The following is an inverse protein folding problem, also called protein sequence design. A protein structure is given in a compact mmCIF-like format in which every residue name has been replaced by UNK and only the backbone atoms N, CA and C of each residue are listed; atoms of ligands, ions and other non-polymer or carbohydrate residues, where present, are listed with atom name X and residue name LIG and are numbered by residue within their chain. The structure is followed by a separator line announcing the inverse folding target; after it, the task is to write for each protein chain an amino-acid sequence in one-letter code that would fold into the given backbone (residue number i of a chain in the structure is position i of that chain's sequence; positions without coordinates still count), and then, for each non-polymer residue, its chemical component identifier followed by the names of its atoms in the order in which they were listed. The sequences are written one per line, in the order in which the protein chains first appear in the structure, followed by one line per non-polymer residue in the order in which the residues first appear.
data_IF_389028897553
#
_entry.id   IF_389028897553
#
_cell.length_a   1.000
_cell.length_b   1.000
_cell.length_c   1.000
_cell.angle_alpha   90.00
_cell.angle_beta   90.00
_cell.angle_gamma   90.00
#
_symmetry.space_group_name_H-M   'P 1'
#
loop_
_entity.id
_entity.type
_entity.pdbx_description
1 polymer ?
#
# COMPACT_ATOMS: atom_id res chain seq x y z
N UNK A 1 49.85 24.56 -31.95
CA UNK A 1 49.57 23.66 -30.47
C UNK A 1 48.79 24.26 -29.71
N UNK A 2 47.60 25.13 -30.38
CA UNK A 2 46.48 25.77 -29.31
C UNK A 2 45.94 25.12 -28.98
N UNK A 3 45.96 24.87 -27.37
CA UNK A 3 45.41 24.06 -26.13
C UNK A 3 43.95 25.62 -25.65
N UNK A 4 42.78 24.93 -26.52
CA UNK A 4 41.59 25.14 -25.84
C UNK A 4 41.43 24.97 -24.46
N UNK A 5 41.20 26.23 -23.89
CA UNK A 5 41.27 26.39 -22.08
C UNK A 5 39.67 26.06 -22.03
N UNK A 6 39.29 25.42 -21.66
CA UNK A 6 37.39 25.36 -21.60
C UNK A 6 37.32 26.04 -19.87
N UNK A 7 36.72 27.28 -19.88
CA UNK A 7 36.72 27.73 -18.43
C UNK A 7 35.38 26.90 -18.37
N UNK A 8 36.07 26.36 -17.19
CA UNK A 8 34.50 25.72 -16.44
C UNK A 8 33.98 27.46 -15.04
N UNK A 9 33.02 27.92 -16.02
CA UNK A 9 32.39 29.09 -15.23
C UNK A 9 31.80 28.57 -14.02
N UNK A 10 32.31 28.58 -12.35
CA UNK A 10 31.22 28.39 -11.24
C UNK A 10 30.02 28.34 -11.57
N UNK A 11 28.81 27.48 -11.60
CA UNK A 11 27.40 27.42 -11.33
C UNK A 11 27.02 28.30 -10.56
N UNK A 12 26.58 29.67 -10.32
CA UNK A 12 25.91 30.15 -9.26
C UNK A 12 25.32 29.67 -8.21
N UNK A 13 25.36 30.19 -6.62
CA UNK A 13 25.32 29.49 -5.97
C UNK A 13 23.71 28.74 -5.57
N UNK A 14 22.73 29.76 -6.17
CA UNK A 14 21.44 29.22 -6.60
C UNK A 14 21.01 28.21 -6.96
N UNK A 15 21.88 27.94 -8.59
CA UNK A 15 21.77 26.88 -9.13
C UNK A 15 22.03 25.48 -8.71
N UNK A 16 23.52 25.61 -7.59
CA UNK A 16 23.49 24.42 -6.85
C UNK A 16 23.13 24.11 -5.88
N UNK A 17 21.97 25.00 -5.07
CA UNK A 17 21.14 24.96 -3.98
C UNK A 17 19.56 23.71 -4.57
N UNK A 18 19.28 24.57 -5.87
CA UNK A 18 18.28 24.04 -6.40
C UNK A 18 18.61 22.68 -7.15
N UNK A 19 19.43 22.77 -7.67
CA UNK A 19 20.51 20.89 -8.08
C UNK A 19 20.46 20.20 -6.74
N UNK A 20 20.66 20.32 -5.80
CA UNK A 20 20.79 19.80 -4.59
C UNK A 20 19.43 19.24 -4.26
N UNK A 21 17.94 20.33 -4.11
CA UNK A 21 17.10 20.18 -3.74
C UNK A 21 16.27 18.94 -4.26
N UNK A 22 16.57 19.48 -6.36
CA UNK A 22 16.26 18.59 -6.80
C UNK A 22 16.62 16.59 -6.64
N UNK A 23 17.76 16.77 -6.18
CA UNK A 23 18.31 15.52 -6.14
C UNK A 23 18.02 15.00 -5.17
N UNK A 24 17.53 15.67 -3.57
CA UNK A 24 17.27 15.14 -2.93
C UNK A 24 15.96 14.32 -2.42
N UNK A 25 15.10 15.39 -3.51
CA UNK A 25 13.65 14.70 -3.40
C UNK A 25 13.57 13.83 -4.15
N UNK A 26 14.22 13.67 -5.40
CA UNK A 26 14.46 12.29 -6.33
C UNK A 26 14.56 11.03 -5.40
N UNK A 27 15.87 11.56 -4.07
CA UNK A 27 16.89 10.12 -3.87
C UNK A 27 15.27 9.87 -2.92
N UNK A 28 14.70 11.31 -1.64
CA UNK A 28 13.36 10.73 -1.28
C UNK A 28 12.02 9.62 -1.72
N UNK A 29 12.38 9.99 -3.36
CA UNK A 29 11.42 9.56 -4.07
C UNK A 29 11.65 7.97 -4.21
N UNK A 30 12.60 7.90 -4.52
CA UNK A 30 12.86 6.87 -5.24
C UNK A 30 13.34 5.84 -3.37
N UNK A 31 13.50 6.33 -2.50
CA UNK A 31 13.53 5.16 -1.39
C UNK A 31 12.43 5.61 -0.40
N UNK A 32 11.39 6.35 -0.85
CA UNK A 32 10.04 6.00 0.47
C UNK A 32 10.04 5.17 0.99
N UNK A 33 9.87 3.85 0.19
CA UNK A 33 9.13 2.69 0.61
C UNK A 33 10.52 2.10 1.90
N UNK A 34 11.61 1.72 1.19
CA UNK A 34 12.94 0.93 1.88
C UNK A 34 13.35 2.35 3.21
N UNK A 35 12.72 3.58 3.18
CA UNK A 35 13.08 4.92 4.49
C UNK A 35 11.80 4.63 5.22
N UNK A 36 10.41 4.25 5.00
CA UNK A 36 9.41 3.99 5.74
C UNK A 36 9.76 2.83 6.47
N UNK A 37 9.71 1.81 5.96
CA UNK A 37 10.47 0.37 6.46
C UNK A 37 10.79 0.34 7.63
N UNK A 38 11.77 1.15 7.54
CA UNK A 38 12.83 1.16 8.60
C UNK A 38 12.23 2.04 9.41
N UNK A 39 11.82 3.23 9.42
CA UNK A 39 11.23 4.09 11.03
C UNK A 39 9.54 3.68 11.15
N UNK A 40 8.97 2.95 10.46
CA UNK A 40 7.64 3.06 10.55
C UNK A 40 7.58 1.09 10.53
N UNK A 41 6.86 0.82 11.81
CA UNK A 41 6.21 -1.10 12.01
C UNK A 41 4.86 -0.91 11.89
N UNK A 42 4.23 -1.79 11.92
CA UNK A 42 3.15 -2.38 12.35
C UNK A 42 2.61 -3.40 12.99
N UNK A 43 1.94 -3.07 14.08
CA UNK A 43 1.50 -4.12 14.69
C UNK A 43 0.24 -5.09 15.07
N UNK A 44 -0.25 -5.82 15.03
CA UNK A 44 -1.50 -6.31 14.50
C UNK A 44 -2.06 -6.64 16.33
N UNK A 45 -3.52 -5.70 16.40
CA UNK A 45 -4.07 -6.19 18.10
C UNK A 45 -5.29 -7.23 17.92
N UNK A 46 -5.90 -6.89 16.90
CA UNK A 46 -7.03 -7.90 16.35
C UNK A 46 -7.13 -8.22 15.02
N UNK A 47 -8.59 -9.00 14.44
CA UNK A 47 -8.95 -9.11 13.11
C UNK A 47 -9.71 -8.57 12.75
N UNK A 48 -9.83 -7.77 11.57
CA UNK A 48 -10.90 -6.69 11.21
C UNK A 48 -11.91 -7.47 10.35
N UNK A 49 -13.10 -7.07 9.81
CA UNK A 49 -13.88 -7.58 9.14
C UNK A 49 -13.78 -8.11 8.41
N UNK A 50 -14.15 -9.79 7.90
CA UNK A 50 -13.47 -10.26 6.19
C UNK A 50 -15.03 -10.01 5.33
N UNK A 51 -14.61 -9.78 4.07
CA UNK A 51 -15.62 -9.97 3.17
C UNK A 51 -15.14 -10.72 1.78
N UNK A 52 -16.44 -11.41 1.31
CA UNK A 52 -16.24 -12.31 0.15
C UNK A 52 -16.89 -11.38 -1.02
N UNK A 53 -15.92 -11.62 -2.23
CA UNK A 53 -16.41 -10.73 -3.20
C UNK A 53 -17.60 -11.60 -4.12
N UNK A 54 -18.96 -10.81 -3.74
CA UNK A 54 -20.41 -11.43 -3.99
C UNK A 54 -20.99 -10.40 -5.40
N UNK A 55 -20.40 -9.28 -5.32
CA UNK A 55 -20.77 -8.25 -6.26
C UNK A 55 -20.65 -8.77 -7.76
N UNK A 56 -21.22 -8.92 -8.61
CA UNK A 56 -20.81 -8.74 -10.00
C UNK A 56 -19.87 -7.49 -10.39
N UNK A 57 -20.30 -6.42 -10.21
CA UNK A 57 -19.89 -5.43 -10.80
C UNK A 57 -18.49 -5.39 -10.33
N UNK A 58 -18.05 -5.43 -8.94
CA UNK A 58 -16.64 -5.63 -8.77
C UNK A 58 -15.54 -7.06 -8.74
N UNK A 59 -16.91 -8.37 -9.00
CA UNK A 59 -16.13 -9.33 -9.69
C UNK A 59 -15.44 -9.50 -11.29
N UNK A 60 -16.45 -8.24 -12.23
CA UNK A 60 -16.28 -7.92 -13.61
C UNK A 60 -14.66 -7.14 -13.52
N UNK A 61 -14.78 -6.12 -12.29
CA UNK A 61 -13.80 -5.13 -12.56
C UNK A 61 -12.66 -5.76 -12.40
N UNK A 62 -12.40 -6.92 -11.28
CA UNK A 62 -11.34 -7.58 -10.63
C UNK A 62 -10.62 -8.40 -11.82
N UNK A 63 -12.01 -9.47 -12.54
CA UNK A 63 -11.20 -9.99 -13.60
C UNK A 63 -10.75 -9.44 -14.94
N UNK A 64 -11.40 -8.20 -15.00
CA UNK A 64 -11.13 -7.63 -16.72
C UNK A 64 -9.57 -7.18 -16.36
N UNK A 65 -9.15 -7.34 -15.06
CA UNK A 65 -8.02 -6.59 -15.12
C UNK A 65 -6.58 -7.67 -14.44
N UNK A 66 -7.00 -9.28 -14.09
CA UNK A 66 -6.73 -9.62 -14.01
C UNK A 66 -6.74 -11.06 -15.65
N UNK A 67 -6.93 -10.84 -16.37
CA UNK A 67 -7.37 -11.34 -17.69
C UNK A 67 -6.10 -10.85 -18.48
N UNK A 68 -5.76 -9.67 -18.16
CA UNK A 68 -4.66 -8.88 -18.94
C UNK A 68 -3.56 -9.65 -18.70
N UNK A 69 -3.46 -10.47 -17.31
CA UNK A 69 -1.91 -10.98 -17.58
C UNK A 69 -2.42 -12.62 -16.98
N UNK A 70 -0.71 -13.08 -17.08
CA UNK A 70 -1.04 -14.73 -16.79
C UNK A 70 0.25 -15.24 -16.06
N UNK A 71 -0.45 -16.35 -15.26
CA UNK A 71 0.61 -16.57 -14.36
C UNK A 71 1.48 -15.31 -13.11
N UNK A 72 0.49 -15.07 -12.81
CA UNK A 72 0.89 -14.13 -11.98
C UNK A 72 1.94 -14.51 -10.62
N UNK A 73 3.14 -14.22 -10.00
CA UNK A 73 3.73 -14.65 -9.26
C UNK A 73 3.00 -13.53 -7.59
N UNK A 74 3.19 -14.27 -6.74
CA UNK A 74 2.57 -13.55 -5.26
C UNK A 74 2.48 -12.10 -5.29
N UNK A 75 3.97 -11.51 -5.72
CA UNK A 75 4.18 -9.75 -5.31
C UNK A 75 3.07 -8.91 -6.17
N UNK A 76 3.21 -9.72 -7.52
CA UNK A 76 2.32 -8.84 -8.90
C UNK A 76 1.04 -9.18 -8.38
N UNK A 77 0.42 -9.72 -7.42
CA UNK A 77 -0.94 -10.83 -7.36
C UNK A 77 -1.42 -9.42 -6.31
N UNK A 78 -0.51 -9.03 -5.35
CA UNK A 78 -0.95 -8.08 -4.03
C UNK A 78 -0.35 -6.88 -4.82
N UNK A 79 0.26 -5.94 -5.61
CA UNK A 79 0.66 -4.54 -6.62
C UNK A 79 -0.56 -4.78 -7.41
N UNK A 80 -1.15 -5.81 -7.72
CA UNK A 80 -2.64 -5.89 -9.17
C UNK A 80 -3.56 -5.27 -7.91
N UNK A 81 -3.98 -5.70 -6.57
CA UNK A 81 -5.03 -5.97 -5.49
C UNK A 81 -4.88 -4.56 -5.31
N UNK A 82 -3.47 -4.04 -4.86
CA UNK A 82 -3.28 -2.42 -4.38
C UNK A 82 -3.92 -1.43 -5.65
N UNK A 83 -3.48 -1.74 -6.47
CA UNK A 83 -3.81 -1.02 -7.41
C UNK A 83 -4.84 -0.48 -7.99
N UNK A 84 -5.92 -2.10 -7.97
CA UNK A 84 -7.44 -2.37 -8.28
C UNK A 84 -7.87 -1.11 -7.42
N UNK A 85 -7.21 -1.63 -6.19
CA UNK A 85 -8.00 -0.64 -4.69
C UNK A 85 -7.70 0.85 -4.86
N UNK A 86 -6.66 1.38 -4.75
CA UNK A 86 -6.18 2.48 -4.86
C UNK A 86 -7.55 3.68 -6.51
N UNK A 87 -7.06 2.65 -7.36
CA UNK A 87 -7.87 3.31 -8.46
C UNK A 87 -9.10 3.03 -8.52
N UNK A 88 -9.78 2.23 -7.45
CA UNK A 88 -11.59 2.25 -7.33
C UNK A 88 -11.72 3.04 -5.83
N UNK A 89 -11.23 3.48 -5.27
CA UNK A 89 -11.49 3.88 -3.49
C UNK A 89 -11.02 5.41 -3.76
N UNK A 90 -11.64 6.61 -2.67
CA UNK A 90 -11.35 7.70 -2.32
C UNK A 90 -11.00 7.87 -1.02
N UNK A 91 -10.05 8.12 -0.17
CA UNK A 91 -9.94 8.52 1.37
C UNK A 91 -11.03 9.22 2.11
N UNK A 92 -11.60 9.03 2.59
CA UNK A 92 -12.31 9.81 3.75
C UNK A 92 -12.25 9.62 4.98
N UNK A 93 -12.28 10.21 6.27
CA UNK A 93 -12.73 10.21 7.50
C UNK A 93 -13.92 9.95 7.85
N UNK A 94 -14.99 10.42 6.80
CA UNK A 94 -16.38 10.72 7.44
C UNK A 94 -16.81 9.26 7.97
N UNK A 95 -17.69 8.79 8.06
CA UNK A 95 -18.53 7.70 8.24
C UNK A 95 -18.78 7.10 7.20
N UNK A 96 -18.69 6.30 6.50
CA UNK A 96 -19.20 5.32 5.39
C UNK A 96 -18.97 4.28 5.36
N UNK A 97 -19.41 3.29 4.20
CA UNK A 97 -19.56 1.87 4.34
C UNK A 97 -18.14 1.50 3.80
N UNK A 98 -18.08 -0.05 4.63
CA UNK A 98 -16.50 -0.88 4.30
C UNK A 98 -16.90 -1.73 3.69
N UNK A 99 -17.87 -2.50 3.59
CA UNK A 99 -18.36 -3.65 2.77
C UNK A 99 -17.71 -3.34 1.15
N UNK A 100 -16.69 -4.23 0.72
CA UNK A 100 -16.60 -4.22 -0.51
C UNK A 100 -17.33 -4.30 -1.55
N UNK A 101 -18.36 -4.90 -1.31
CA UNK A 101 -19.67 -4.88 -2.63
C UNK A 101 -20.26 -3.73 -2.50
N UNK A 102 -20.20 -2.84 -1.64
CA UNK A 102 -21.05 -1.61 -1.98
C UNK A 102 -19.82 -0.59 -2.01
N UNK A 103 -18.87 -0.63 -1.68
CA UNK A 103 -17.56 0.39 -2.45
C UNK A 103 -17.10 0.40 -3.82
N UNK A 104 -17.35 -0.98 -4.23
CA UNK A 104 -17.42 -0.97 -5.66
C UNK A 104 -18.40 0.39 -6.69
N UNK A 105 -19.51 0.87 -5.96
CA UNK A 105 -20.44 2.23 -6.38
C UNK A 105 -19.88 3.24 -5.79
N UNK A 106 -19.87 3.28 -4.27
CA UNK A 106 -20.00 4.44 -3.33
C UNK A 106 -18.17 4.81 -3.57
N UNK A 107 -17.34 4.10 -3.55
CA UNK A 107 -15.78 4.65 -3.74
C UNK A 107 -15.17 5.28 -2.31
N UNK A 108 -16.09 6.38 -1.52
CA UNK A 108 -15.32 6.82 -0.78
C UNK A 108 -15.13 5.52 0.68
N UNK A 109 -14.12 5.71 1.16
CA UNK A 109 -14.36 5.29 2.56
C UNK A 109 -12.77 5.11 3.66
N UNK A 110 -12.56 4.95 4.84
CA UNK A 110 -11.64 4.94 5.31
C UNK A 110 -10.71 3.72 5.49
N UNK A 111 -9.64 3.84 6.25
CA UNK A 111 -8.85 2.53 6.51
C UNK A 111 -9.67 1.45 6.64
N UNK A 112 -10.33 1.20 7.41
CA UNK A 112 -10.86 -0.41 7.22
C UNK A 112 -11.36 -0.76 6.24
N UNK A 113 -11.99 0.57 5.76
CA UNK A 113 -13.01 -0.33 3.90
C UNK A 113 -11.81 -0.41 2.67
N UNK A 114 -10.72 0.47 3.24
CA UNK A 114 -9.84 0.09 2.11
C UNK A 114 -9.06 -1.12 2.60
N UNK A 115 -8.94 -1.72 3.66
CA UNK A 115 -8.28 -2.58 4.06
C UNK A 115 -9.19 -3.94 4.39
N UNK A 116 -10.64 -3.68 4.28
CA UNK A 116 -11.26 -5.00 4.08
C UNK A 116 -11.81 -4.53 2.14
N UNK A 117 -11.63 -4.02 1.28
CA UNK A 117 -11.64 -3.59 -0.24
C UNK A 117 -10.45 -4.62 -0.73
N UNK A 118 -9.12 -4.13 -0.27
CA UNK A 118 -8.01 -4.82 -0.52
C UNK A 118 -8.11 -5.94 -0.53
N UNK A 119 -8.47 -6.61 1.08
CA UNK A 119 -8.18 -8.12 1.27
C UNK A 119 -9.36 -9.03 0.42
N UNK A 120 -10.47 -8.26 0.39
CA UNK A 120 -11.74 -9.12 -0.45
C UNK A 120 -10.65 -9.11 -2.07
N UNK A 121 -10.46 -8.09 -2.66
CA UNK A 121 -10.07 -7.92 -4.07
C UNK A 121 -8.41 -9.16 -3.62
N UNK A 122 -7.95 -8.98 -3.05
CA UNK A 122 -6.51 -9.98 -3.07
C UNK A 122 -6.94 -11.47 -3.03
N UNK A 123 -7.96 -11.66 -2.09
CA UNK A 123 -8.42 -13.35 -2.38
C UNK A 123 -8.85 -13.40 -3.71
N UNK A 124 -9.76 -12.75 -4.15
CA UNK A 124 -10.57 -13.51 -5.60
C UNK A 124 -9.36 -13.12 -6.60
N UNK A 125 -8.35 -12.26 -6.25
CA UNK A 125 -6.98 -12.56 -7.95
C UNK A 125 -5.89 -13.97 -7.34
N UNK A 126 -6.28 -14.07 -5.83
CA UNK A 126 -5.55 -15.10 -5.78
C UNK A 126 -5.98 -16.32 -6.05
N UNK A 127 -7.40 -16.58 -5.87
CA UNK A 127 -8.45 -17.48 -6.35
C UNK A 127 -8.00 -17.68 -8.35
N UNK A 128 -8.04 -16.68 -8.62
CA UNK A 128 -8.29 -16.31 -9.88
C UNK A 128 -6.49 -17.07 -10.60
N UNK A 129 -5.71 -16.66 -9.97
CA UNK A 129 -4.01 -17.44 -10.10
C UNK A 129 -3.68 -18.44 -9.79
N UNK A 130 -4.42 -19.03 -8.81
CA UNK A 130 -4.14 -20.58 -8.06
C UNK A 130 -3.43 -20.55 -7.30
N UNK A 131 -3.08 -19.22 -6.62
CA UNK A 131 -2.25 -18.73 -5.03
C UNK A 131 -3.01 -19.59 -3.99
N UNK A 132 -4.72 -19.53 -4.11
CA UNK A 132 -5.15 -19.28 -3.07
C UNK A 132 -5.32 -20.58 -1.91
N UNK A 133 -4.27 -21.67 -2.57
CA UNK A 133 -4.13 -23.14 -2.59
C UNK A 133 -2.73 -23.05 -1.25
N UNK A 134 -2.12 -21.83 -1.23
CA UNK A 134 -1.28 -21.36 -0.09
C UNK A 134 -1.08 -20.22 0.27
N UNK A 135 -1.84 -19.18 -0.03
CA UNK A 135 -1.87 -17.81 0.44
C UNK A 135 -3.21 -17.43 0.48
N UNK A 136 -3.17 -16.84 1.72
CA UNK A 136 -4.55 -16.20 2.23
C UNK A 136 -3.84 -14.48 2.43
N UNK A 137 -5.70 -13.87 2.66
CA UNK A 137 -5.60 -12.37 2.79
C UNK A 137 -6.34 -11.85 3.94
N UNK A 138 -5.79 -11.12 5.03
CA UNK A 138 -6.61 -11.34 6.31
C UNK A 138 -6.58 -9.34 6.68
N UNK A 139 -7.44 -8.89 6.77
CA UNK A 139 -7.21 -7.38 7.20
C UNK A 139 -6.97 -7.15 8.95
N UNK A 140 -6.37 -6.73 8.93
CA UNK A 140 -6.14 -6.62 10.57
C UNK A 140 -6.55 -5.49 11.16
N UNK A 141 -6.57 -5.03 12.28
CA UNK A 141 -6.59 -4.04 13.27
C UNK A 141 -5.04 -3.71 13.92
N UNK A 142 -4.73 -2.35 13.23
CA UNK A 142 -3.32 -2.38 13.37
C UNK A 142 -2.66 -0.61 14.50
N UNK A 143 -1.46 -1.09 15.28
CA UNK A 143 -0.91 0.42 15.69
C UNK A 143 0.06 0.37 14.81
N UNK A 144 0.73 1.90 14.48
CA UNK A 144 1.87 2.01 14.24
C UNK A 144 2.67 2.31 15.34
N UNK A 145 3.99 2.36 15.18
CA UNK A 145 5.20 2.60 15.90
C UNK A 145 6.17 3.26 14.70
N UNK A 146 6.64 4.20 15.70
CA UNK A 146 7.94 4.93 14.79
C UNK A 146 9.14 5.22 15.36
N UNK A 147 10.17 4.54 14.85
CA UNK A 147 11.09 4.35 15.55
C UNK A 147 11.07 3.74 17.36
N UNK A 148 10.04 2.33 16.93
CA UNK A 148 9.82 1.80 18.06
C UNK A 148 9.18 2.62 19.20
N UNK A 149 8.11 3.61 18.89
CA UNK A 149 7.29 4.50 19.76
C UNK A 149 6.00 4.61 19.24
N UNK A 150 4.62 3.95 19.93
CA UNK A 150 3.47 3.85 19.94
C UNK A 150 3.37 5.09 19.08
N UNK A 151 2.49 5.02 17.88
CA UNK A 151 2.13 6.81 17.16
C UNK A 151 0.68 6.85 18.42
N UNK A 152 -0.34 6.09 18.01
CA UNK A 152 -1.36 6.11 18.52
C UNK A 152 -1.55 6.95 20.22
N UNK A 153 -0.50 7.17 20.77
CA UNK A 153 -0.13 7.65 21.91
C UNK A 153 -0.38 9.23 21.47
N UNK A 154 -0.12 9.28 20.47
CA UNK A 154 -0.17 11.17 20.29
C UNK A 154 -1.14 11.82 19.31
N UNK A 155 -1.72 10.58 18.46
CA UNK A 155 -2.82 11.07 17.83
C UNK A 155 -3.95 10.42 17.70
N UNK A 156 -5.37 11.58 17.81
CA UNK A 156 -6.72 11.48 18.27
C UNK A 156 -7.31 11.20 16.59
N UNK A 157 -6.99 11.87 15.52
CA UNK A 157 -7.25 11.52 14.40
C UNK A 157 -7.48 9.95 13.91
N UNK A 158 -8.77 9.88 13.37
CA UNK A 158 -8.74 8.37 12.40
C UNK A 158 -7.89 7.67 11.74
N UNK A 159 -7.32 8.95 10.75
CA UNK A 159 -6.11 8.24 10.22
C UNK A 159 -4.84 7.91 10.48
N UNK A 160 -4.52 8.29 11.57
CA UNK A 160 -3.24 8.08 12.76
C UNK A 160 -3.40 6.68 13.90
N UNK A 161 -4.59 7.19 14.17
CA UNK A 161 -4.97 6.13 15.75
C UNK A 161 -5.76 4.46 15.30
N UNK A 162 -6.28 4.48 13.90
CA UNK A 162 -6.69 3.28 13.97
C UNK A 162 -6.23 2.75 12.23
N UNK A 163 -5.16 1.87 12.24
CA UNK A 163 -4.41 1.65 10.89
C UNK A 163 -4.52 0.43 10.22
N UNK A 164 -5.92 -0.42 9.81
CA UNK A 164 -5.74 -1.44 9.54
C UNK A 164 -5.69 -1.73 8.25
N UNK A 165 -4.62 -2.83 8.48
CA UNK A 165 -3.61 -3.05 6.91
C UNK A 165 -4.01 -4.48 6.96
N UNK A 166 -3.77 -5.29 6.14
CA UNK A 166 -3.93 -6.30 5.34
C UNK A 166 -2.75 -7.63 5.49
N UNK A 167 -2.36 -8.41 5.82
CA UNK A 167 -1.53 -9.56 6.14
C UNK A 167 -1.83 -10.74 5.07
N UNK A 168 -0.99 -10.90 4.19
CA UNK A 168 -0.81 -11.65 3.38
C UNK A 168 -0.22 -13.08 3.50
N UNK A 169 -0.71 -14.18 3.83
CA UNK A 169 0.23 -15.13 4.92
C UNK A 169 0.17 -16.47 3.67
N UNK A 170 1.87 -17.30 3.55
CA UNK A 170 1.56 -18.28 2.98
C UNK A 170 1.84 -19.15 4.10
N UNK A 171 0.44 -19.87 4.24
CA UNK A 171 0.16 -21.20 5.12
C UNK A 171 1.25 -22.67 5.06
N UNK A 172 1.82 -22.60 3.89
CA UNK A 172 2.54 -23.34 3.67
C UNK A 172 4.43 -23.23 4.02
N UNK A 173 4.39 -22.07 3.53
CA UNK A 173 6.17 -21.90 4.08
C UNK A 173 6.10 -21.05 5.52
N UNK A 174 4.84 -20.25 5.98
CA UNK A 174 5.20 -20.07 6.73
C UNK A 174 5.86 -17.73 6.87
N UNK A 175 5.63 -17.93 5.50
CA UNK A 175 5.50 -16.39 5.39
C UNK A 175 4.87 -15.31 4.95
N UNK A 176 4.78 -14.25 5.64
CA UNK A 176 3.90 -13.32 6.03
C UNK A 176 4.35 -11.80 5.36
N UNK A 177 3.72 -11.45 4.68
CA UNK A 177 3.70 -10.28 3.72
C UNK A 177 2.32 -9.24 4.29
N UNK A 178 2.53 -8.14 4.53
CA UNK A 178 2.13 -6.83 4.61
C UNK A 178 1.84 -5.83 3.71
N UNK A 179 0.52 -5.36 3.12
CA UNK A 179 0.10 -4.19 2.59
C UNK A 179 -0.63 -2.95 3.78
N UNK A 180 -0.52 -1.50 3.49
CA UNK A 180 -1.37 -1.11 3.87
C UNK A 180 -1.99 -0.03 2.86
N UNK A 181 -3.37 -0.76 2.50
CA UNK A 181 -3.80 0.39 0.86
C UNK A 181 -3.33 1.64 1.13
N UNK A 182 -4.05 2.52 2.22
CA UNK A 182 -4.48 3.57 2.53
C UNK A 182 -2.65 4.38 2.26
N UNK A 183 -1.47 3.72 2.58
CA UNK A 183 -0.32 4.35 2.40
C UNK A 183 0.17 3.83 1.43
N UNK A 184 -0.28 3.02 0.32
CA UNK A 184 -0.26 3.09 -1.32
C UNK A 184 -0.59 4.03 -1.43
N UNK A 185 -1.73 4.20 -1.65
CA UNK A 185 -3.12 5.14 -1.94
C UNK A 185 -1.41 6.57 -2.03
N UNK A 186 -0.96 6.83 -0.99
CA UNK A 186 -1.42 8.40 -0.24
C UNK A 186 0.34 8.38 -0.98
N UNK A 187 1.23 7.71 -0.30
CA UNK A 187 3.00 7.56 -0.45
C UNK A 187 3.43 6.38 -0.95
N UNK A 188 2.56 5.70 -2.34
CA UNK A 188 2.89 5.09 -3.15
C UNK A 188 4.16 3.74 -2.18
N UNK A 189 3.93 3.25 -1.02
CA UNK A 189 4.80 2.55 -0.45
C UNK A 189 3.66 0.98 -0.77
N UNK A 190 4.52 -0.06 -1.15
CA UNK A 190 3.70 -1.29 -1.75
C UNK A 190 3.36 -2.03 -0.46
N UNK A 191 4.22 -2.39 0.24
CA UNK A 191 4.34 -3.41 1.42
C UNK A 191 5.10 -2.47 2.53
N UNK A 192 4.54 -2.74 3.60
CA UNK A 192 4.73 -2.26 5.37
C UNK A 192 5.37 -3.41 5.94
N UNK A 193 6.20 -2.51 6.87
CA UNK A 193 7.19 -3.79 7.83
C UNK A 193 6.07 -4.01 9.38
N UNK A 194 5.53 -5.44 9.31
CA UNK A 194 4.92 -6.10 10.93
C UNK A 194 6.32 -6.29 11.68
N UNK A 195 5.71 -5.69 13.00
CA UNK A 195 6.84 -5.65 14.13
C UNK A 195 6.57 -7.57 14.56
N UNK A 196 7.90 -7.94 14.60
CA UNK A 196 7.80 -8.71 15.40
C UNK A 196 7.21 -9.36 16.76
#
# INVERSE_FOLDING_TARGET
MLLFKQSCCPMPRLKKILLTLLLLTVLAAVFRGPLYRTLVDYESVGASTNYTVKDEKLADLIASKVNRRTDLGITEAIKLSLSITSSQLHFTADNNDVDPNKLVTSKATHCVGYAAFFAATCKYVLSQQKLASSWTAEPQEGQLYFLGTNLHQYFHSAFLKDHDFVAIENHVTGEVLAVDPTIKDYFHIDFIRLRP
#
